data_IF_371583330122
#
_entry.id   IF_371583330122
#
_cell.length_a   1.000
_cell.length_b   1.000
_cell.length_c   1.000
_cell.angle_alpha   90.00
_cell.angle_beta   90.00
_cell.angle_gamma   90.00
#
_symmetry.space_group_name_H-M   'P 1'
#
loop_
_entity.id
_entity.type
_entity.pdbx_description
1 polymer ?
#
# COMPACT_ATOMS: atom_id res chain seq x y z
N UNK A 1 17.14 -18.58 -47.31
CA UNK A 1 17.93 -17.92 -46.41
C UNK A 1 17.79 -16.87 -46.15
N UNK A 2 16.22 -16.10 -45.14
CA UNK A 2 15.31 -14.55 -45.57
C UNK A 2 16.14 -14.15 -44.36
N UNK A 3 16.91 -12.79 -44.56
CA UNK A 3 17.51 -12.15 -43.42
C UNK A 3 15.76 -11.62 -42.28
N UNK A 4 15.93 -12.23 -40.84
CA UNK A 4 15.45 -11.47 -39.95
C UNK A 4 15.93 -10.58 -39.81
N UNK A 5 15.36 -9.53 -39.51
CA UNK A 5 15.62 -7.92 -39.82
C UNK A 5 14.97 -7.55 -38.56
N UNK A 6 15.32 -6.67 -37.57
CA UNK A 6 14.56 -6.20 -36.34
C UNK A 6 13.76 -6.55 -35.76
N UNK A 7 13.91 -7.11 -34.54
CA UNK A 7 13.09 -6.84 -33.15
C UNK A 7 13.94 -6.57 -32.83
N UNK A 8 14.68 -5.72 -32.65
CA UNK A 8 15.10 -4.50 -31.58
C UNK A 8 13.77 -3.16 -31.07
N UNK A 9 12.64 -3.60 -30.65
CA UNK A 9 11.37 -3.07 -29.86
C UNK A 9 12.18 -2.80 -28.82
N UNK A 10 13.53 -1.03 -28.85
CA UNK A 10 13.85 -0.43 -27.90
C UNK A 10 12.75 -0.34 -27.30
N UNK A 11 11.84 -0.82 -26.01
CA UNK A 11 10.86 0.17 -25.24
C UNK A 11 11.52 1.85 -25.26
N UNK A 12 10.72 2.68 -25.70
CA UNK A 12 11.39 3.44 -25.55
C UNK A 12 10.55 4.21 -23.64
N UNK A 13 11.95 4.25 -23.25
CA UNK A 13 11.97 4.46 -21.60
C UNK A 13 10.86 5.84 -21.29
N UNK A 14 10.07 6.22 -20.14
CA UNK A 14 9.60 7.15 -20.24
C UNK A 14 10.87 8.43 -20.32
N UNK A 15 10.61 9.27 -21.10
CA UNK A 15 11.61 11.00 -20.65
C UNK A 15 11.32 10.85 -19.28
N UNK A 16 12.41 10.75 -18.60
CA UNK A 16 12.37 11.34 -16.93
C UNK A 16 12.52 12.53 -16.85
N UNK A 17 12.21 13.95 -16.33
CA UNK A 17 12.77 15.12 -16.95
C UNK A 17 13.88 15.00 -16.54
N UNK A 18 14.93 16.36 -16.88
CA UNK A 18 16.72 16.40 -16.55
C UNK A 18 16.46 16.67 -15.06
N UNK A 19 17.56 16.60 -14.25
CA UNK A 19 17.69 16.79 -12.94
C UNK A 19 17.45 18.02 -12.62
N UNK A 20 17.88 18.82 -13.42
CA UNK A 20 17.44 20.22 -12.91
C UNK A 20 16.01 20.94 -13.18
N UNK A 21 15.21 20.33 -13.52
CA UNK A 21 13.97 20.93 -13.87
C UNK A 21 12.96 20.06 -12.59
N UNK A 22 13.50 18.94 -12.06
CA UNK A 22 12.83 18.04 -10.35
C UNK A 22 13.35 19.18 -9.50
N UNK A 23 14.61 19.41 -8.89
CA UNK A 23 14.82 20.07 -8.23
C UNK A 23 14.23 21.05 -8.28
N UNK A 24 13.93 21.60 -9.17
CA UNK A 24 13.33 23.23 -9.22
C UNK A 24 11.57 23.21 -8.43
N UNK A 25 11.46 22.02 -7.95
CA UNK A 25 10.01 21.78 -7.56
C UNK A 25 10.31 22.16 -5.77
N UNK A 26 11.42 22.10 -5.15
CA UNK A 26 11.69 22.17 -3.84
C UNK A 26 11.94 24.16 -3.85
N UNK A 27 12.07 25.23 -5.06
CA UNK A 27 11.88 26.25 -4.85
C UNK A 27 11.17 27.14 -4.63
N UNK A 28 10.72 28.60 -4.08
CA UNK A 28 9.69 29.03 -4.13
C UNK A 28 8.90 29.24 -2.60
N UNK A 29 7.56 29.24 -3.01
CA UNK A 29 7.23 29.21 -1.10
C UNK A 29 7.07 28.25 -0.45
N UNK A 30 6.80 28.01 0.91
CA UNK A 30 6.30 27.08 1.68
C UNK A 30 4.92 26.81 2.22
N UNK A 31 4.33 26.11 2.51
CA UNK A 31 3.02 25.63 3.42
C UNK A 31 3.26 25.10 4.62
N UNK A 32 2.54 25.62 5.45
CA UNK A 32 2.39 24.84 7.03
C UNK A 32 1.69 23.57 6.72
N UNK A 33 2.38 22.36 6.72
CA UNK A 33 1.25 20.95 6.76
C UNK A 33 1.10 21.01 8.36
N UNK A 34 -0.21 21.25 8.69
CA UNK A 34 -0.47 21.16 10.56
C UNK A 34 -1.12 19.61 10.48
N UNK A 35 -0.05 18.81 11.33
CA UNK A 35 -0.57 17.43 10.93
C UNK A 35 -1.22 17.05 12.65
N UNK A 36 -2.64 16.81 12.50
CA UNK A 36 -3.16 16.47 13.84
C UNK A 36 -3.23 14.96 13.99
N UNK A 37 -2.99 14.50 15.20
CA UNK A 37 -2.81 13.15 15.71
C UNK A 37 -3.03 12.81 17.18
N UNK A 38 -3.30 11.27 17.59
CA UNK A 38 -3.43 10.98 18.71
C UNK A 38 -3.17 9.67 18.89
N UNK A 39 -2.17 9.37 19.75
CA UNK A 39 -1.99 7.84 19.82
C UNK A 39 -2.48 7.37 21.18
N UNK A 40 -2.19 6.07 21.60
CA UNK A 40 -2.16 5.59 22.97
C UNK A 40 -0.71 4.82 23.16
N UNK A 41 -0.29 4.57 24.39
CA UNK A 41 0.61 4.06 24.84
C UNK A 41 1.61 3.10 24.03
N UNK A 42 0.07 1.97 23.60
CA UNK A 42 0.38 0.65 22.82
C UNK A 42 1.13 1.24 21.81
N UNK A 43 0.15 1.43 20.71
CA UNK A 43 0.53 2.20 19.42
C UNK A 43 1.22 3.03 19.53
N UNK A 44 2.22 3.89 20.45
CA UNK A 44 3.31 4.79 20.34
C UNK A 44 4.87 4.04 20.72
N UNK A 45 4.40 2.64 21.62
CA UNK A 45 5.24 1.51 21.33
C UNK A 45 5.48 0.84 20.31
N UNK A 46 4.66 0.45 19.75
CA UNK A 46 4.49 -0.17 18.29
C UNK A 46 5.19 0.25 17.11
N UNK A 47 4.84 1.78 17.45
CA UNK A 47 5.24 2.68 16.20
C UNK A 47 7.05 2.86 16.32
N UNK A 48 7.35 2.64 17.50
CA UNK A 48 8.64 3.09 17.86
C UNK A 48 9.51 2.11 17.07
N UNK A 49 8.96 0.77 17.71
CA UNK A 49 9.46 -0.28 17.32
C UNK A 49 9.48 -0.73 16.25
N UNK A 50 8.89 -0.21 15.12
CA UNK A 50 8.38 -0.58 13.85
C UNK A 50 9.60 0.52 13.05
N UNK A 51 9.94 1.53 13.65
CA UNK A 51 10.80 2.27 13.08
C UNK A 51 12.43 2.04 13.19
N UNK A 52 12.51 1.31 14.50
CA UNK A 52 13.31 1.54 14.88
C UNK A 52 14.89 0.92 14.38
N UNK A 53 14.92 -0.06 13.48
CA UNK A 53 15.77 -0.38 12.67
C UNK A 53 15.91 0.10 11.15
N UNK A 54 15.12 1.31 10.90
CA UNK A 54 14.75 1.61 9.64
C UNK A 54 15.46 2.87 9.19
N UNK A 55 14.69 3.65 10.56
CA UNK A 55 14.85 4.96 10.50
C UNK A 55 16.53 5.72 10.97
N UNK A 56 16.63 6.78 10.64
CA UNK A 56 18.01 7.40 10.78
C UNK A 56 17.91 8.37 12.34
N UNK A 57 19.03 7.64 13.11
CA UNK A 57 19.05 8.40 14.38
C UNK A 57 18.43 9.48 14.78
N UNK A 58 18.91 10.62 13.98
CA UNK A 58 17.86 11.77 14.45
C UNK A 58 16.36 11.59 13.80
N UNK A 59 15.98 10.85 13.16
CA UNK A 59 14.28 10.92 13.02
C UNK A 59 14.26 9.96 14.34
N UNK A 60 14.59 9.12 14.70
CA UNK A 60 14.21 8.41 15.64
C UNK A 60 14.21 9.02 17.29
N UNK A 61 14.88 9.88 17.13
CA UNK A 61 14.89 11.23 18.07
C UNK A 61 14.02 11.86 18.05
N UNK A 62 13.23 12.41 16.52
CA UNK A 62 12.22 12.88 16.81
C UNK A 62 10.88 12.41 16.73
N UNK A 63 10.79 10.85 16.45
CA UNK A 63 9.62 10.07 17.10
C UNK A 63 9.67 9.95 18.77
N UNK A 64 10.69 9.69 19.09
CA UNK A 64 10.65 9.49 21.04
C UNK A 64 10.30 11.35 21.55
N UNK A 65 10.47 12.39 20.93
CA UNK A 65 10.30 13.63 21.13
C UNK A 65 8.63 13.95 20.71
N UNK A 66 7.96 13.25 19.95
CA UNK A 66 6.54 12.92 19.79
C UNK A 66 5.94 12.27 20.58
N UNK A 67 6.34 11.29 21.08
CA UNK A 67 5.66 10.32 22.22
C UNK A 67 5.54 10.88 23.80
N UNK A 68 6.92 11.79 23.80
CA UNK A 68 6.98 12.57 25.22
C UNK A 68 5.75 13.76 25.32
N UNK A 69 5.83 13.96 23.85
CA UNK A 69 4.65 15.26 23.93
C UNK A 69 3.40 14.56 24.20
N UNK A 70 2.88 13.78 23.75
CA UNK A 70 1.50 12.99 23.67
C UNK A 70 1.58 12.49 25.15
N UNK A 71 2.49 11.77 25.91
CA UNK A 71 3.05 11.80 27.31
C UNK A 71 2.26 13.16 28.25
N UNK A 72 2.73 13.94 27.59
CA UNK A 72 2.57 15.42 28.48
C UNK A 72 0.94 15.79 28.32
N UNK A 73 0.65 15.28 27.22
CA UNK A 73 -0.74 15.82 26.79
C UNK A 73 -2.01 15.42 27.35
N UNK A 74 -2.05 14.05 28.22
CA UNK A 74 -2.64 13.28 28.59
C UNK A 74 -3.02 12.49 27.15
N UNK A 75 -3.23 12.30 26.15
CA UNK A 75 -3.55 11.61 24.86
C UNK A 75 -5.02 12.52 24.45
N UNK A 76 -4.32 13.67 24.54
CA UNK A 76 -5.47 14.61 23.68
C UNK A 76 -5.17 14.44 22.25
N UNK A 77 -5.70 15.01 21.50
CA UNK A 77 -4.90 15.40 19.79
C UNK A 77 -3.79 16.33 19.82
N UNK A 78 -2.70 15.98 19.51
CA UNK A 78 -1.42 16.65 19.78
C UNK A 78 -1.66 17.45 17.92
N UNK A 79 -1.08 18.11 18.30
CA UNK A 79 -0.41 19.23 16.72
C UNK A 79 1.16 18.92 16.33
N UNK A 80 0.99 19.08 15.25
CA UNK A 80 2.78 18.95 14.45
C UNK A 80 2.68 20.25 13.12
N UNK A 81 3.74 21.05 13.42
CA UNK A 81 3.80 21.82 11.73
C UNK A 81 5.13 21.16 11.20
N UNK A 82 4.87 21.31 10.16
CA UNK A 82 5.99 20.57 9.09
C UNK A 82 5.90 21.90 7.88
N UNK A 83 7.09 22.25 7.29
CA UNK A 83 7.11 23.41 6.27
C UNK A 83 6.97 22.13 5.16
N UNK A 84 7.11 22.35 4.16
CA UNK A 84 7.25 22.15 2.83
C UNK A 84 7.18 23.09 1.33
N UNK A 85 8.22 22.55 0.86
CA UNK A 85 7.49 23.71 -0.94
C UNK A 85 6.29 23.21 -1.33
N UNK A 86 5.77 24.42 -2.14
CA UNK A 86 4.28 24.63 -2.34
C UNK A 86 4.44 23.79 -3.89
N UNK A 87 4.97 24.31 -4.60
CA UNK A 87 5.04 23.62 -5.66
C UNK A 87 5.77 21.80 -5.94
N UNK A 88 6.31 21.25 -4.61
CA UNK A 88 6.61 19.72 -4.71
C UNK A 88 5.51 19.15 -4.13
N UNK A 89 4.72 19.51 -3.26
CA UNK A 89 3.91 19.29 -2.92
C UNK A 89 2.64 18.90 -4.08
N UNK A 90 2.08 20.03 -5.14
CA UNK A 90 1.12 20.12 -6.44
C UNK A 90 1.58 18.82 -7.17
N UNK A 91 3.12 19.03 -7.23
CA UNK A 91 3.53 17.85 -7.76
C UNK A 91 3.45 16.40 -7.64
N UNK A 92 3.28 15.85 -6.23
CA UNK A 92 3.13 14.83 -5.74
C UNK A 92 1.17 14.31 -5.04
N UNK A 93 0.92 15.64 -4.94
CA UNK A 93 -0.49 15.69 -4.07
C UNK A 93 -1.52 15.92 -4.85
N UNK A 94 -2.41 14.71 -5.49
CA UNK A 94 -3.63 15.61 -5.84
C UNK A 94 -4.39 16.03 -5.20
N UNK A 95 -5.19 15.70 -3.41
CA UNK A 95 -5.29 16.68 -2.79
C UNK A 95 -4.92 18.15 -2.37
N UNK A 96 -3.82 17.95 -2.05
CA UNK A 96 -2.63 19.12 -2.02
C UNK A 96 -3.14 20.49 -3.50
N UNK A 97 -3.27 19.89 -4.36
CA UNK A 97 -3.58 20.72 -5.67
C UNK A 97 -4.56 21.07 -5.99
N UNK A 98 -5.77 19.92 -5.29
CA UNK A 98 -7.17 20.57 -5.52
C UNK A 98 -7.65 21.38 -4.31
N UNK A 99 -6.59 21.48 -3.22
CA UNK A 99 -6.60 22.81 -2.42
C UNK A 99 -6.13 23.50 -2.34
N UNK A 100 -5.12 23.92 -3.43
CA UNK A 100 -4.39 25.07 -3.82
C UNK A 100 -4.86 25.47 -5.36
N UNK A 101 -5.87 24.90 -5.92
CA UNK A 101 -6.46 25.39 -7.17
C UNK A 101 -7.60 25.97 -6.54
N UNK A 102 -8.30 25.30 -5.61
CA UNK A 102 -9.58 26.12 -4.37
C UNK A 102 -8.90 27.43 -3.92
N UNK A 103 -8.00 27.08 -3.36
CA UNK A 103 -7.15 28.68 -2.40
C UNK A 103 -5.66 28.63 -2.83
N UNK A 104 -5.66 29.52 -3.75
CA UNK A 104 -4.25 30.19 -4.14
C UNK A 104 -3.22 30.51 -3.46
N UNK A 105 -3.52 30.99 -2.16
CA UNK A 105 -3.12 31.49 -1.53
C UNK A 105 -2.91 30.97 0.07
N UNK A 106 -3.09 29.48 -0.35
CA UNK A 106 -3.02 28.41 0.85
C UNK A 106 -1.35 28.43 1.45
N UNK A 107 -1.85 29.37 3.09
CA UNK A 107 -0.76 29.32 3.80
C UNK A 107 -0.26 27.74 4.61
N UNK A 108 -1.82 27.35 4.89
CA UNK A 108 -1.99 25.99 5.61
C UNK A 108 -2.57 24.92 5.24
N UNK A 109 -1.70 23.63 5.39
CA UNK A 109 -2.62 22.57 4.86
C UNK A 109 -3.06 21.76 5.93
N UNK A 110 -3.96 21.23 6.47
CA UNK A 110 -4.75 20.62 7.75
C UNK A 110 -4.85 19.11 7.21
N UNK A 111 -4.01 18.32 8.05
CA UNK A 111 -4.17 17.02 7.81
C UNK A 111 -4.41 16.07 8.92
N UNK A 112 -5.13 15.29 9.33
CA UNK A 112 -5.61 14.47 10.12
C UNK A 112 -5.06 12.79 9.55
N UNK A 113 -3.94 12.28 10.73
CA UNK A 113 -3.29 10.74 10.24
C UNK A 113 -3.66 10.04 11.37
N UNK A 114 -4.71 10.64 12.43
CA UNK A 114 -5.26 9.47 13.30
C UNK A 114 -4.29 8.94 14.38
N UNK A 115 -3.48 8.35 14.21
CA UNK A 115 -2.95 7.39 15.67
C UNK A 115 -1.22 7.42 14.61
N UNK A 116 -1.24 7.57 13.79
CA UNK A 116 -0.08 7.53 13.11
C UNK A 116 0.84 9.00 13.55
N UNK A 117 2.44 8.32 13.88
CA UNK A 117 3.04 9.96 15.05
C UNK A 117 3.66 10.37 13.27
N UNK A 118 3.43 11.68 13.34
CA UNK A 118 4.16 12.60 12.55
C UNK A 118 5.79 12.13 11.95
N UNK A 119 6.28 11.10 12.54
CA UNK A 119 7.47 11.15 12.50
C UNK A 119 7.64 9.88 11.04
N UNK A 120 6.12 9.90 10.62
CA UNK A 120 6.03 8.24 9.48
C UNK A 120 6.10 9.98 8.05
N UNK A 121 5.29 10.78 8.40
CA UNK A 121 4.60 11.83 7.84
C UNK A 121 6.12 12.68 6.92
N UNK A 122 7.17 13.23 7.98
CA UNK A 122 8.39 13.80 7.92
C UNK A 122 8.95 12.63 7.19
N UNK A 123 9.29 11.07 7.53
CA UNK A 123 9.60 10.25 6.41
C UNK A 123 10.03 10.24 4.77
N UNK A 124 8.26 10.42 4.98
CA UNK A 124 7.75 10.34 3.34
C UNK A 124 8.39 11.75 2.62
N UNK A 125 7.96 13.08 3.53
CA UNK A 125 8.53 14.14 2.85
C UNK A 125 9.98 14.17 2.24
N UNK A 126 11.00 13.85 3.23
CA UNK A 126 12.00 13.84 3.56
C UNK A 126 12.57 12.75 2.50
N UNK A 127 12.35 12.04 2.20
CA UNK A 127 12.42 10.95 1.07
C UNK A 127 11.76 11.35 -0.26
N UNK A 128 11.33 12.15 -0.55
CA UNK A 128 10.19 13.00 -1.97
C UNK A 128 11.31 14.06 -2.20
N UNK A 129 11.73 15.25 -1.12
CA UNK A 129 12.62 15.83 -1.22
C UNK A 129 13.98 15.41 -1.93
N UNK A 130 14.37 14.32 -1.32
CA UNK A 130 15.50 13.60 -1.45
C UNK A 130 15.97 13.15 -3.31
N UNK A 131 14.51 12.67 -3.37
CA UNK A 131 13.94 11.97 -4.70
C UNK A 131 14.25 12.90 -5.87
N UNK A 132 13.80 14.26 -5.44
CA UNK A 132 13.90 15.35 -6.68
C UNK A 132 15.46 15.72 -6.53
N UNK A 133 15.94 15.78 -5.71
CA UNK A 133 17.46 15.99 -5.54
C UNK A 133 18.38 15.31 -6.33
N UNK A 134 18.23 13.93 -6.48
CA UNK A 134 18.79 13.23 -6.68
C UNK A 134 19.03 12.94 -8.62
N UNK A 135 20.29 12.87 -8.47
CA UNK A 135 20.50 12.38 -9.88
C UNK A 135 19.52 11.58 -10.68
N UNK A 136 19.47 10.50 -10.08
CA UNK A 136 18.18 9.40 -10.83
C UNK A 136 17.07 9.45 -10.21
N UNK A 137 15.85 8.72 -10.31
CA UNK A 137 14.67 9.10 -9.60
C UNK A 137 14.93 7.92 -8.55
N UNK A 138 14.90 7.93 -6.95
CA UNK A 138 14.66 7.62 -5.94
C UNK A 138 13.76 6.78 -5.39
N UNK A 139 12.96 5.46 -5.84
CA UNK A 139 11.88 5.11 -5.91
C UNK A 139 11.70 5.15 -4.01
N UNK A 140 10.73 5.23 -3.50
CA UNK A 140 10.22 4.57 -2.08
C UNK A 140 10.17 3.58 -1.96
N UNK A 141 10.41 2.49 -2.42
CA UNK A 141 10.28 0.98 -2.31
C UNK A 141 11.67 0.07 -1.94
N UNK A 142 11.20 -0.72 -0.66
CA UNK A 142 12.12 -1.70 -0.41
C UNK A 142 12.63 -2.76 -1.58
N UNK A 143 13.87 -2.99 -1.61
CA UNK A 143 14.00 -4.09 -1.97
C UNK A 143 13.25 -5.43 -1.87
N UNK A 144 12.10 -5.44 -2.34
CA UNK A 144 11.39 -6.64 -1.92
C UNK A 144 12.09 -7.35 -1.13
N UNK A 145 13.63 -8.10 -2.19
CA UNK A 145 14.15 -9.35 -1.06
C UNK A 145 15.08 -9.04 0.45
N UNK A 146 14.52 -7.81 0.56
CA UNK A 146 15.01 -6.92 2.12
C UNK A 146 13.38 -6.63 2.92
N UNK A 147 12.47 -7.08 2.73
CA UNK A 147 11.23 -6.80 3.42
C UNK A 147 10.99 -8.03 4.57
N UNK A 148 11.86 -7.81 5.43
CA UNK A 148 12.22 -8.54 6.99
C UNK A 148 10.58 -8.77 7.57
N UNK A 149 10.30 -9.62 7.99
CA UNK A 149 8.75 -9.48 8.98
C UNK A 149 8.62 -8.64 9.77
N UNK A 150 9.71 -8.38 10.43
CA UNK A 150 9.65 -7.14 11.41
C UNK A 150 9.50 -6.23 10.74
N UNK A 151 9.75 -5.85 9.39
CA UNK A 151 9.55 -3.94 9.03
C UNK A 151 8.35 -3.44 8.39
N UNK A 152 7.57 -5.28 8.06
CA UNK A 152 6.17 -4.86 7.90
C UNK A 152 4.94 -3.44 8.19
N UNK A 153 5.14 -3.79 9.30
CA UNK A 153 4.42 -2.52 10.21
C UNK A 153 4.83 -0.85 9.59
N UNK A 154 6.51 -0.56 9.43
CA UNK A 154 6.92 0.58 9.20
C UNK A 154 6.53 0.83 7.78
N UNK A 155 6.18 -0.33 7.09
CA UNK A 155 6.05 0.43 5.21
C UNK A 155 4.66 0.47 5.03
N UNK A 156 3.84 -0.39 6.10
CA UNK A 156 2.38 0.06 6.07
C UNK A 156 2.22 1.43 6.80
N UNK A 157 2.95 1.89 7.85
CA UNK A 157 2.36 3.43 8.25
C UNK A 157 3.20 4.33 7.16
N UNK A 158 4.34 3.95 6.54
CA UNK A 158 4.25 4.73 5.33
C UNK A 158 3.26 5.07 4.18
N UNK A 159 2.65 3.91 4.09
CA UNK A 159 1.52 3.51 2.99
C UNK A 159 0.49 4.03 3.33
N UNK A 160 0.20 3.80 4.73
CA UNK A 160 -0.93 5.39 5.06
C UNK A 160 -0.65 6.19 5.25
N UNK A 161 0.06 6.66 5.62
CA UNK A 161 0.64 8.35 5.36
C UNK A 161 0.71 8.82 3.96
N UNK A 162 1.26 8.25 3.07
CA UNK A 162 0.95 8.79 1.38
C UNK A 162 -0.09 8.92 0.91
N UNK A 163 -1.21 7.72 1.48
CA UNK A 163 -2.63 7.95 1.28
C UNK A 163 -3.15 9.26 1.99
N UNK A 164 -2.78 9.41 2.99
CA UNK A 164 -3.31 10.88 4.03
C UNK A 164 -2.86 12.36 3.02
N UNK A 165 -1.90 12.23 2.70
CA UNK A 165 -1.13 13.22 2.01
C UNK A 165 -1.50 13.38 0.25
N UNK A 166 -2.49 12.56 -0.49
CA UNK A 166 -3.14 12.33 -1.49
C UNK A 166 -1.94 12.00 -2.27
N UNK A 167 -0.88 11.10 -1.82
CA UNK A 167 0.36 11.25 -2.95
C UNK A 167 -0.16 9.95 -3.60
N UNK A 168 -0.77 9.18 -3.69
CA UNK A 168 -1.93 8.23 -4.49
C UNK A 168 -0.92 7.58 -5.57
N UNK A 169 -0.30 7.79 -6.55
CA UNK A 169 0.16 7.13 -7.12
C UNK A 169 1.49 6.69 -6.47
N UNK A 170 2.67 7.33 -5.93
CA UNK A 170 3.31 6.84 -4.81
C UNK A 170 2.56 5.91 -3.35
N UNK A 171 1.76 5.93 -3.07
CA UNK A 171 0.70 4.49 -2.39
C UNK A 171 0.78 3.63 -3.58
N UNK A 172 0.33 3.79 -4.43
CA UNK A 172 -0.06 2.70 -5.40
C UNK A 172 0.74 2.21 -5.90
N UNK A 173 2.15 2.64 -6.25
CA UNK A 173 3.70 1.92 -6.50
C UNK A 173 3.42 1.11 -5.29
N UNK A 174 4.23 1.64 -3.92
CA UNK A 174 4.51 0.71 -2.54
C UNK A 174 3.19 -0.21 -2.51
N UNK A 175 2.11 0.21 -2.58
CA UNK A 175 0.38 -1.20 -2.32
C UNK A 175 0.77 -2.17 -3.35
N UNK A 176 1.52 -2.25 -4.49
CA UNK A 176 1.22 -2.78 -5.63
C UNK A 176 2.64 -3.68 -5.52
N UNK A 177 3.45 -3.40 -4.98
CA UNK A 177 4.60 -4.03 -4.98
C UNK A 177 4.98 -4.73 -3.72
N UNK A 178 4.24 -4.09 -2.76
CA UNK A 178 4.86 -4.65 -1.16
C UNK A 178 4.14 -4.75 -0.29
N UNK A 179 3.11 -3.82 -0.01
CA UNK A 179 1.84 -4.40 0.90
C UNK A 179 1.12 -5.25 0.38
N UNK A 180 0.91 -5.61 -0.98
CA UNK A 180 0.30 -7.14 -1.55
C UNK A 180 1.17 -7.89 -0.90
N UNK A 181 2.50 -8.16 -1.43
CA UNK A 181 3.34 -9.22 -0.80
C UNK A 181 3.24 -9.19 0.58
N UNK A 182 3.07 -8.54 1.58
CA UNK A 182 3.27 -8.51 2.97
C UNK A 182 1.91 -8.95 3.21
N UNK A 183 0.60 -8.52 2.32
CA UNK A 183 -0.42 -9.37 2.65
C UNK A 183 -0.33 -10.54 2.65
N UNK A 184 -0.17 -11.18 1.19
CA UNK A 184 -0.16 -12.47 0.76
C UNK A 184 1.11 -13.16 1.67
N UNK A 185 2.16 -12.99 1.71
CA UNK A 185 3.57 -13.78 2.09
C UNK A 185 4.00 -13.71 3.43
N UNK A 186 3.67 -12.38 4.12
CA UNK A 186 3.81 -11.70 5.27
C UNK A 186 2.98 -11.95 6.26
N UNK A 187 1.65 -12.17 6.16
CA UNK A 187 0.31 -12.67 7.29
C UNK A 187 0.15 -10.94 7.87
N UNK A 188 0.13 -10.15 6.90
CA UNK A 188 -0.34 -8.54 6.93
C UNK A 188 -1.55 -8.70 7.19
N UNK A 189 -2.56 -8.36 7.86
CA UNK A 189 -4.19 -8.51 8.38
C UNK A 189 -4.70 -9.90 8.55
N UNK A 190 -3.75 -10.81 9.07
CA UNK A 190 -4.41 -12.38 9.37
C UNK A 190 -4.56 -11.96 11.00
N UNK A 191 -4.21 -11.14 11.63
CA UNK A 191 -5.32 -11.36 13.33
C UNK A 191 -6.04 -10.04 12.99
N UNK A 192 -7.27 -10.19 14.38
CA UNK A 192 -8.30 -9.46 14.31
C UNK A 192 -7.39 -8.20 14.29
N UNK A 193 -6.54 -7.98 15.03
CA UNK A 193 -6.01 -6.39 15.95
C UNK A 193 -5.51 -5.83 15.05
N UNK A 194 -4.44 -6.68 13.57
CA UNK A 194 -3.88 -5.54 12.66
C UNK A 194 -5.11 -5.43 11.61
N UNK A 195 -6.36 -6.50 11.40
CA UNK A 195 -7.73 -5.89 10.84
C UNK A 195 -7.72 -5.22 11.42
N UNK A 196 -8.35 -4.73 12.44
CA UNK A 196 -9.83 -4.06 12.59
C UNK A 196 -8.21 -2.48 12.83
N UNK A 197 -7.01 -2.15 12.94
CA UNK A 197 -6.24 -1.63 12.89
C UNK A 197 -6.15 -1.06 11.34
N UNK A 198 -5.72 -1.66 10.45
CA UNK A 198 -6.14 -1.28 8.91
C UNK A 198 -7.09 -0.45 8.51
N UNK A 199 -8.38 -1.03 8.76
CA UNK A 199 -9.79 -0.94 8.21
C UNK A 199 -10.26 0.52 8.95
N UNK A 200 -9.19 0.85 10.08
CA UNK A 200 -9.62 2.39 10.76
C UNK A 200 -8.72 3.41 9.89
N UNK A 201 -7.50 3.27 9.55
CA UNK A 201 -6.19 3.99 8.69
C UNK A 201 -6.90 4.23 7.29
N UNK A 202 -7.58 2.96 6.08
CA UNK A 202 -7.70 2.84 5.27
C UNK A 202 -9.10 3.63 4.67
N UNK A 203 -9.30 4.69 4.04
CA UNK A 203 -10.06 4.95 3.00
C UNK A 203 -11.29 3.73 2.77
N UNK A 204 -12.22 3.79 2.49
CA UNK A 204 -13.03 2.67 1.97
C UNK A 204 -12.78 2.16 0.52
N UNK A 205 -12.42 3.31 -0.08
CA UNK A 205 -12.16 2.41 -1.59
C UNK A 205 -10.68 2.43 -1.45
N UNK A 206 -10.07 2.20 -0.36
CA UNK A 206 -8.26 1.29 -0.51
C UNK A 206 -8.08 0.36 -1.45
N UNK A 207 -7.42 0.15 -2.31
CA UNK A 207 -7.32 -1.33 -3.20
C UNK A 207 -7.06 -2.35 -2.00
N UNK A 208 -5.99 -1.76 -1.20
CA UNK A 208 -5.72 -3.14 -0.45
C UNK A 208 -6.50 -3.34 0.12
N UNK A 209 -7.44 -3.22 0.73
CA UNK A 209 -8.70 -3.88 0.69
C UNK A 209 -9.20 -4.66 0.70
N UNK A 210 -9.44 -4.90 -1.08
CA UNK A 210 -10.06 -5.80 -2.06
C UNK A 210 -8.72 -6.53 -1.68
N UNK A 211 -7.40 -6.79 -1.67
CA UNK A 211 -6.26 -7.86 -1.54
C UNK A 211 -6.51 -8.69 -0.08
N UNK A 212 -6.93 -7.96 0.85
CA UNK A 212 -7.04 -8.39 2.03
C UNK A 212 -8.44 -9.01 2.38
N UNK A 213 -9.59 -8.76 1.74
CA UNK A 213 -10.93 -9.60 1.96
C UNK A 213 -10.63 -11.35 0.76
N UNK A 214 -9.93 -10.81 -0.33
CA UNK A 214 -9.72 -11.73 -1.37
C UNK A 214 -8.79 -12.91 -0.44
N UNK A 215 -7.57 -12.87 0.04
CA UNK A 215 -6.96 -13.37 0.92
C UNK A 215 -7.76 -14.03 2.40
N UNK A 216 -8.40 -13.29 3.05
CA UNK A 216 -9.46 -14.13 4.24
C UNK A 216 -10.38 -15.27 3.12
N UNK A 217 -10.69 -14.76 2.32
CA UNK A 217 -12.18 -15.82 1.21
C UNK A 217 -11.11 -17.01 1.17
N UNK A 218 -9.54 -16.80 0.77
CA UNK A 218 -8.72 -18.11 0.34
C UNK A 218 -8.31 -18.63 1.86
N UNK A 219 -8.20 -18.10 3.00
CA UNK A 219 -7.15 -18.70 4.01
C UNK A 219 -8.57 -19.28 4.76
N UNK A 220 -10.14 -18.98 4.21
CA UNK A 220 -11.25 -19.82 4.52
C UNK A 220 -11.56 -20.77 3.96
N UNK A 221 -11.40 -21.18 2.74
CA UNK A 221 -11.70 -21.84 2.06
C UNK A 221 -10.81 -23.21 2.10
N UNK A 222 -9.28 -22.63 2.12
CA UNK A 222 -8.54 -24.08 2.51
C UNK A 222 -8.72 -24.43 4.12
N UNK A 223 -9.64 -24.03 4.92
CA UNK A 223 -9.34 -23.75 6.49
C UNK A 223 -8.13 -24.00 7.10
N UNK A 224 -7.47 -22.47 7.06
CA UNK A 224 -6.48 -21.96 7.42
C UNK A 224 -6.81 -20.56 8.05
N UNK A 225 -8.02 -20.29 7.70
CA UNK A 225 -8.53 -18.94 8.30
C UNK A 225 -8.15 -18.70 9.77
N UNK A 226 -7.30 -17.58 10.26
CA UNK A 226 -6.67 -17.10 11.77
C UNK A 226 -7.85 -16.82 12.28
N UNK A 227 -8.84 -16.26 11.89
CA UNK A 227 -10.05 -15.39 12.66
C UNK A 227 -10.78 -16.67 12.81
N UNK A 228 -11.79 -16.90 13.58
CA UNK A 228 -13.40 -17.55 14.02
C UNK A 228 -14.20 -16.64 13.56
N UNK A 229 -15.36 -17.74 13.18
CA UNK A 229 -15.98 -16.80 12.66
C UNK A 229 -17.02 -15.91 13.18
N UNK A 230 -17.01 -15.65 14.76
CA UNK A 230 -17.59 -14.63 15.20
C UNK A 230 -16.29 -13.68 15.31
N UNK A 231 -15.70 -13.81 15.16
CA UNK A 231 -14.74 -12.48 14.74
C UNK A 231 -15.08 -12.12 13.53
N UNK A 232 -14.83 -12.84 12.30
CA UNK A 232 -15.62 -12.88 10.98
C UNK A 232 -16.71 -11.19 10.86
N UNK A 233 -17.49 -12.20 11.62
CA UNK A 233 -18.90 -11.13 12.15
C UNK A 233 -18.80 -9.82 12.64
N UNK A 234 -18.06 -9.83 13.57
CA UNK A 234 -17.69 -8.43 14.64
C UNK A 234 -17.34 -7.60 13.83
N UNK A 235 -16.25 -8.21 12.66
CA UNK A 235 -15.10 -7.07 11.66
C UNK A 235 -16.37 -6.42 10.79
N UNK A 236 -17.28 -7.67 10.16
CA UNK A 236 -18.37 -6.79 9.14
C UNK A 236 -19.19 -6.29 9.79
N UNK A 237 -19.87 -5.85 10.83
CA UNK A 237 -20.67 -5.36 11.17
C UNK A 237 -19.82 -4.26 12.22
N UNK A 238 -18.48 -3.90 12.27
CA UNK A 238 -17.89 -2.94 12.59
C UNK A 238 -17.66 -1.88 11.03
N UNK A 239 -17.41 -2.80 10.14
CA UNK A 239 -16.85 -2.27 8.94
C UNK A 239 -17.77 -2.67 7.70
N UNK A 240 -18.98 -2.25 7.76
CA UNK A 240 -19.50 -2.95 6.54
C UNK A 240 -19.45 -2.74 4.94
N UNK A 241 -18.08 -1.69 4.73
CA UNK A 241 -17.92 -1.70 3.44
C UNK A 241 -16.79 -3.00 2.80
N UNK A 242 -15.80 -3.65 4.39
CA UNK A 242 -15.12 -4.48 4.19
C UNK A 242 -15.88 -5.51 3.76
N UNK A 243 -17.05 -5.90 4.98
CA UNK A 243 -17.90 -7.31 4.33
C UNK A 243 -18.46 -7.27 3.37
N UNK A 244 -18.50 -6.45 2.44
CA UNK A 244 -19.14 -6.58 1.13
C UNK A 244 -18.34 -6.76 0.14
N UNK A 245 -16.86 -6.74 0.67
CA UNK A 245 -15.41 -6.73 -0.72
C UNK A 245 -15.48 -8.47 -0.06
N UNK A 246 -15.67 -8.93 1.27
CA UNK A 246 -15.30 -9.86 1.45
C UNK A 246 -16.31 -11.01 0.97
N UNK A 247 -17.88 -10.49 0.82
CA UNK A 247 -18.59 -11.30 0.36
C UNK A 247 -18.83 -11.75 -1.11
N UNK A 248 -17.71 -10.10 -2.09
CA UNK A 248 -17.90 -9.77 -3.49
C UNK A 248 -16.27 -11.11 -3.74
N UNK A 249 -15.29 -11.11 -2.96
CA UNK A 249 -13.94 -12.03 -2.97
C UNK A 249 -14.99 -13.72 -2.85
N UNK A 250 -15.79 -13.87 -2.09
CA UNK A 250 -16.25 -15.08 -1.69
C UNK A 250 -17.02 -15.80 -3.06
N UNK A 251 -18.05 -14.97 -3.60
CA UNK A 251 -18.94 -14.94 -4.91
C UNK A 251 -17.79 -15.26 -6.14
N UNK A 252 -16.55 -14.53 -6.29
CA UNK A 252 -15.54 -14.82 -7.81
C UNK A 252 -14.83 -16.07 -7.17
N UNK A 253 -14.79 -16.49 -5.55
CA UNK A 253 -13.99 -17.49 -5.87
C UNK A 253 -14.84 -18.54 -5.90
N UNK A 254 -15.90 -18.80 -5.77
CA UNK A 254 -17.22 -19.78 -6.12
C UNK A 254 -17.13 -19.98 -7.38
N UNK A 255 -17.68 -18.97 -8.12
CA UNK A 255 -17.51 -18.95 -9.91
C UNK A 255 -16.08 -19.39 -10.28
N UNK A 256 -15.05 -19.01 -9.97
CA UNK A 256 -13.75 -19.71 -10.52
C UNK A 256 -13.24 -21.16 -10.14
N UNK A 257 -14.44 -21.84 -9.06
CA UNK A 257 -13.89 -23.32 -9.15
C UNK A 257 -15.15 -24.18 -9.96
N UNK A 258 -16.19 -23.20 -10.12
CA UNK A 258 -17.61 -23.72 -10.73
C UNK A 258 -16.92 -24.25 -12.18
N UNK A 259 -16.63 -22.63 -12.98
CA UNK A 259 -15.49 -22.55 -13.97
C UNK A 259 -14.69 -24.00 -14.12
N UNK A 260 -13.71 -23.76 -13.26
CA UNK A 260 -12.82 -25.02 -13.43
C UNK A 260 -13.13 -26.35 -13.48
N UNK A 261 -14.37 -26.74 -12.43
CA UNK A 261 -15.28 -28.47 -12.41
C UNK A 261 -15.35 -28.63 -13.76
N UNK A 262 -16.36 -27.30 -14.71
CA UNK A 262 -16.73 -27.59 -16.57
C UNK A 262 -15.76 -27.60 -16.82
N UNK A 263 -14.79 -27.15 -16.89
CA UNK A 263 -13.45 -27.42 -18.11
C UNK A 263 -12.63 -28.77 -17.40
N UNK A 264 -12.15 -29.46 -16.22
CA UNK A 264 -12.17 -30.82 -16.32
C UNK A 264 -12.72 -31.30 -16.84
N UNK A 265 -14.28 -31.70 -16.16
CA UNK A 265 -15.12 -32.62 -17.40
C UNK A 265 -14.95 -32.16 -18.27
N UNK A 266 -15.04 -31.09 -18.99
CA UNK A 266 -15.19 -31.09 -20.52
C UNK A 266 -13.67 -31.59 -21.32
N UNK A 267 -12.54 -31.41 -20.24
CA UNK A 267 -11.44 -32.06 -20.69
C UNK A 267 -11.71 -33.61 -20.93
N UNK A 268 -12.68 -34.74 -20.16
CA UNK A 268 -12.40 -36.24 -19.75
C UNK A 268 -13.08 -36.43 -20.96
N UNK A 269 -14.10 -35.32 -21.70
CA UNK A 269 -14.90 -35.79 -23.12
C UNK A 269 -14.23 -36.33 -24.41
N UNK A 270 -12.71 -35.66 -23.70
CA UNK A 270 -12.17 -36.04 -25.32
C UNK A 270 -11.10 -37.13 -25.36
N UNK A 271 -11.37 -38.57 -25.11
CA UNK A 271 -10.55 -39.35 -25.73
C UNK A 271 -10.57 -39.43 -27.46
N UNK A 272 -9.70 -39.26 -28.09
CA UNK A 272 -9.52 -39.17 -29.10
C UNK A 272 -9.75 -41.10 -29.82
N UNK A 273 -10.79 -41.80 -30.07
CA UNK A 273 -10.53 -43.25 -30.77
C UNK A 273 -9.25 -43.17 -31.47
N UNK A 274 -8.96 -44.45 -30.43
CA UNK A 274 -7.82 -45.19 -31.02
C UNK A 274 -8.04 -45.92 -31.88
N UNK A 275 -8.60 -45.89 -33.44
CA UNK A 275 -8.27 -46.23 -34.27
C UNK A 275 -8.04 -47.53 -34.56
N UNK A 276 -7.36 -48.48 -33.62
CA UNK A 276 -6.52 -50.22 -34.11
C UNK A 276 -7.92 -50.27 -35.29
N UNK A 277 -7.62 -49.96 -36.47
CA UNK A 277 -7.68 -51.06 -37.62
C UNK A 277 -6.75 -51.40 -38.07
N UNK A 278 -6.27 -52.28 -37.59
CA UNK A 278 -4.96 -53.51 -38.67
C UNK A 278 -5.81 -54.45 -39.38
N UNK A 279 -6.46 -53.59 -40.43
CA UNK A 279 -6.53 -54.78 -41.76
C UNK A 279 -5.47 -55.39 -42.60
N UNK A 280 -4.50 -56.85 -41.86
CA UNK A 280 -3.63 -57.24 -42.68
C UNK A 280 -4.74 -58.49 -43.13
N UNK A 281 -4.62 -58.29 -44.59
CA UNK A 281 -5.07 -59.36 -45.34
C UNK A 281 -3.62 -59.50 -46.33
N UNK A 282 -2.99 -60.77 -46.54
CA UNK A 282 -2.34 -61.60 -47.37
C UNK A 282 -1.21 -60.96 -48.44
N UNK A 283 0.10 -61.19 -48.16
CA UNK A 283 0.53 -61.78 -49.36
C UNK A 283 1.49 -63.45 -48.82
#
# INVERSE_FOLDING_TARGET
MDSLVDRDRMMIAPEYPTRTVRERLLDGPVVDIVVLYSSDSVQQSHQLSAASKIVVPDRRRHFSEQVERLQQNQGDVSKAVIEFPVRALEAASDLFKQSTDKEPQLSKWVINIGTILPGYLMEVLDWYSNALRAKHWKRFLPKISSLEEDDKFYWLYIYVVMRKLGMHNFANELGSSSIQELVKNHRLADDVWMLQFLLQYLSTDDPILAHIAERHVHLYNVGQCPLSPKQCDDICEDHPHFGVLVRNAHQLFQDTEDALMIMDSLSMETDPFTDEDEDEMKL
#
